data_IF_739638530803
#
_entry.id   IF_739638530803
#
_cell.length_a   1.000
_cell.length_b   1.000
_cell.length_c   1.000
_cell.angle_alpha   90.00
_cell.angle_beta   90.00
_cell.angle_gamma   90.00
#
_symmetry.space_group_name_H-M   'P 1'
#
loop_
_entity.id
_entity.type
_entity.pdbx_description
1 polymer ?
#
# COMPACT_ATOMS: atom_id res chain seq x y z
N UNK A 1 -21.40 -19.62 16.70
CA UNK A 1 -22.30 -18.78 16.76
C UNK A 1 -22.22 -18.03 15.43
N UNK A 2 -22.39 -17.75 14.32
CA UNK A 2 -22.05 -16.93 13.17
C UNK A 2 -23.22 -15.88 13.59
N UNK A 3 -22.30 -14.76 14.09
CA UNK A 3 -23.26 -13.68 14.65
C UNK A 3 -22.82 -12.93 13.54
N UNK A 4 -24.17 -12.29 12.77
CA UNK A 4 -24.80 -11.78 11.52
C UNK A 4 -24.03 -10.39 11.51
N UNK A 5 -22.72 -9.73 11.62
CA UNK A 5 -22.50 -8.10 11.28
C UNK A 5 -23.74 -7.17 11.03
N UNK A 6 -23.86 -6.39 11.90
CA UNK A 6 -24.71 -5.20 11.83
C UNK A 6 -24.21 -4.20 10.53
N UNK A 7 -25.23 -4.20 9.95
CA UNK A 7 -24.98 -2.85 8.79
C UNK A 7 -24.15 -1.69 9.34
N UNK A 8 -24.44 -1.27 10.32
CA UNK A 8 -23.21 -0.28 10.87
C UNK A 8 -21.61 -1.09 10.92
N UNK A 9 -21.62 -1.90 11.20
CA UNK A 9 -20.27 -2.89 11.54
C UNK A 9 -19.92 -3.45 10.00
N UNK A 10 -20.74 -3.56 9.20
CA UNK A 10 -20.04 -3.80 7.71
C UNK A 10 -19.87 -3.01 7.17
N UNK A 11 -20.51 -1.41 6.97
CA UNK A 11 -20.33 -0.03 6.96
C UNK A 11 -19.01 0.21 7.20
N UNK A 12 -18.34 -0.35 8.67
CA UNK A 12 -17.33 0.31 9.52
C UNK A 12 -15.76 -0.64 9.05
N UNK A 13 -16.03 -1.71 8.57
CA UNK A 13 -15.42 -2.72 7.95
C UNK A 13 -14.96 -2.39 6.61
N UNK A 14 -16.31 -2.24 6.02
CA UNK A 14 -16.25 -1.88 4.46
C UNK A 14 -15.25 -0.56 4.13
N UNK A 15 -15.41 0.64 5.22
CA UNK A 15 -14.85 1.81 5.18
C UNK A 15 -13.58 1.87 5.36
N UNK A 16 -12.75 0.76 6.90
CA UNK A 16 -11.37 0.20 7.06
C UNK A 16 -10.55 -0.33 6.63
N UNK A 17 -11.50 -1.15 5.00
CA UNK A 17 -10.87 -1.96 3.92
C UNK A 17 -10.43 -0.99 3.08
N UNK A 18 -11.68 -0.10 2.48
CA UNK A 18 -11.17 0.89 1.65
C UNK A 18 -10.29 1.57 2.01
N UNK A 19 -10.10 2.17 2.90
CA UNK A 19 -8.77 3.06 4.02
C UNK A 19 -7.61 2.67 3.66
N UNK A 20 -7.87 1.23 3.61
CA UNK A 20 -6.74 0.46 3.94
C UNK A 20 -5.83 0.33 2.06
N UNK A 21 -6.97 0.21 1.18
CA UNK A 21 -6.57 0.11 -0.22
C UNK A 21 -6.90 1.52 -1.06
N UNK A 22 -7.20 2.15 -0.37
CA UNK A 22 -7.11 3.45 -0.58
C UNK A 22 -5.94 4.61 -0.23
N UNK A 23 -4.80 4.18 -0.55
CA UNK A 23 -3.55 4.77 -0.84
C UNK A 23 -3.00 5.40 -1.84
N UNK A 24 -2.21 6.20 -2.04
CA UNK A 24 -1.53 7.32 -2.71
C UNK A 24 -0.88 6.25 -4.04
N UNK A 25 -0.65 5.27 -3.79
CA UNK A 25 -0.68 4.38 -5.38
C UNK A 25 -2.38 3.93 -5.97
N UNK A 26 -3.38 3.56 -5.32
CA UNK A 26 -4.48 3.83 -5.86
C UNK A 26 -4.80 5.18 -6.51
N UNK A 27 -4.56 6.50 -6.05
CA UNK A 27 -4.76 7.62 -6.36
C UNK A 27 -3.97 7.97 -7.58
N UNK A 28 -2.79 7.67 -8.03
CA UNK A 28 -1.46 8.51 -9.14
C UNK A 28 -1.78 7.27 -9.74
N UNK A 29 -1.74 5.77 -9.72
CA UNK A 29 -1.31 5.08 -10.74
C UNK A 29 -2.77 4.55 -11.76
N UNK A 30 -4.16 5.19 -11.45
CA UNK A 30 -5.02 4.96 -12.44
C UNK A 30 -5.28 6.10 -13.64
N UNK A 31 -4.89 6.97 -12.78
CA UNK A 31 -4.45 8.56 -13.81
C UNK A 31 -3.58 8.41 -14.22
N UNK A 32 -2.19 8.12 -14.25
CA UNK A 32 -1.26 7.65 -15.13
C UNK A 32 -1.57 6.86 -16.10
N UNK A 33 -2.06 5.35 -15.85
CA UNK A 33 -2.66 4.38 -16.81
C UNK A 33 -3.58 5.45 -17.63
N UNK A 34 -4.42 5.95 -17.35
CA UNK A 34 -5.85 6.74 -18.12
C UNK A 34 -4.73 6.96 -19.09
N UNK A 35 -3.73 8.27 -18.83
CA UNK A 35 -3.40 9.21 -19.75
C UNK A 35 -2.53 7.97 -20.35
N UNK A 36 -1.89 6.68 -20.31
CA UNK A 36 -0.96 6.06 -21.39
C UNK A 36 -1.62 5.72 -21.44
N UNK A 37 -3.13 5.20 -21.56
CA UNK A 37 -3.86 4.44 -22.67
C UNK A 37 -5.03 4.64 -23.29
N UNK A 38 -4.74 6.48 -23.67
CA UNK A 38 -5.32 6.98 -25.00
C UNK A 38 -6.83 6.68 -25.11
N UNK A 39 -7.08 6.14 -26.39
CA UNK A 39 -8.29 5.69 -26.95
C UNK A 39 -8.99 4.29 -26.02
N UNK A 40 -7.87 3.32 -25.29
CA UNK A 40 -8.28 2.43 -24.62
C UNK A 40 -8.71 2.76 -23.00
N UNK A 41 -8.98 3.51 -22.54
CA UNK A 41 -9.28 3.84 -21.25
C UNK A 41 -10.30 2.61 -20.83
N UNK A 42 -11.15 2.37 -21.48
CA UNK A 42 -11.96 2.05 -20.88
C UNK A 42 -11.35 -0.10 -20.27
N UNK A 43 -10.67 -0.24 -21.54
CA UNK A 43 -10.02 -1.97 -21.43
C UNK A 43 -9.04 -2.03 -20.42
N UNK A 44 -8.42 -0.61 -20.15
CA UNK A 44 -7.48 -0.38 -18.69
C UNK A 44 -7.64 -0.46 -17.52
N UNK A 45 -8.91 0.22 -17.46
CA UNK A 45 -9.41 0.49 -16.41
C UNK A 45 -10.31 -1.14 -16.25
N UNK A 46 -10.47 -1.93 -16.64
CA UNK A 46 -11.02 -3.14 -16.71
C UNK A 46 -9.97 -3.98 -16.03
N UNK A 47 -8.95 -4.21 -16.63
CA UNK A 47 -7.44 -4.56 -16.47
C UNK A 47 -6.92 -4.26 -15.04
N UNK A 48 -7.59 -2.87 -14.85
CA UNK A 48 -6.92 -2.16 -13.62
C UNK A 48 -7.84 -2.99 -12.08
N UNK A 49 -8.85 -2.68 -12.76
CA UNK A 49 -9.87 -3.21 -11.38
C UNK A 49 -9.98 -4.93 -10.97
N UNK A 50 -9.65 -5.89 -12.38
CA UNK A 50 -9.47 -6.84 -12.28
C UNK A 50 -8.02 -7.22 -11.58
N UNK A 51 -7.22 -6.87 -11.91
CA UNK A 51 -5.80 -6.85 -11.09
C UNK A 51 -5.50 -5.93 -10.00
N UNK A 52 -5.20 -4.46 -9.88
CA UNK A 52 -5.09 -4.00 -8.76
C UNK A 52 -6.40 -4.02 -7.73
N UNK A 53 -7.53 -4.65 -7.74
CA UNK A 53 -8.83 -4.06 -7.04
C UNK A 53 -9.04 -5.86 -6.74
N UNK A 54 -9.56 -6.45 -8.09
CA UNK A 54 -10.11 -8.31 -7.71
C UNK A 54 -8.57 -9.09 -6.75
N UNK A 55 -7.63 -8.93 -7.24
CA UNK A 55 -6.97 -9.85 -7.02
C UNK A 55 -6.08 -9.71 -5.28
N UNK A 56 -6.45 -8.17 -4.56
CA UNK A 56 -6.22 -8.25 -3.60
C UNK A 56 -7.71 -8.09 -2.64
N UNK A 57 -8.34 -8.06 -3.22
CA UNK A 57 -9.87 -8.79 -2.72
C UNK A 57 -9.56 -10.11 -2.22
N UNK A 58 -9.47 -10.82 -3.31
CA UNK A 58 -9.33 -12.45 -3.30
C UNK A 58 -8.20 -12.82 -2.27
N UNK A 59 -7.00 -12.04 -2.16
CA UNK A 59 -6.29 -12.50 -1.16
C UNK A 59 -6.74 -11.96 0.29
N UNK A 60 -7.12 -11.43 1.11
CA UNK A 60 -7.96 -10.80 1.55
C UNK A 60 -9.02 -12.10 2.05
N UNK A 61 -9.48 -12.07 0.72
CA UNK A 61 -11.27 -13.27 1.47
C UNK A 61 -9.97 -14.68 2.07
N UNK A 62 -9.40 -14.99 0.87
CA UNK A 62 -8.08 -16.38 1.08
C UNK A 62 -7.37 -15.71 2.63
N UNK A 63 -7.12 -15.22 3.09
CA UNK A 63 -6.36 -14.79 4.08
C UNK A 63 -7.05 -15.02 5.40
N UNK A 64 -8.60 -14.38 5.03
CA UNK A 64 -9.84 -14.45 6.54
C UNK A 64 -9.97 -16.40 6.83
N UNK A 65 -10.04 -16.58 5.50
CA UNK A 65 -10.66 -18.45 5.17
C UNK A 65 -9.61 -19.34 5.84
N UNK A 66 -8.32 -18.56 6.04
CA UNK A 66 -7.00 -19.51 6.25
C UNK A 66 -6.51 -19.58 7.55
N UNK A 67 -7.50 -18.94 8.54
CA UNK A 67 -7.77 -18.59 9.82
C UNK A 67 -6.57 -18.97 10.45
N UNK A 68 -5.00 -18.67 9.86
CA UNK A 68 -3.91 -18.52 10.00
C UNK A 68 -3.46 -17.09 10.91
N UNK A 69 -2.44 -17.27 12.07
CA UNK A 69 -2.36 -16.68 12.71
C UNK A 69 -1.54 -16.01 12.23
N UNK A 70 -0.41 -16.15 11.36
CA UNK A 70 0.81 -15.22 10.76
C UNK A 70 0.63 -15.72 8.75
N UNK A 71 1.61 -14.81 8.32
CA UNK A 71 2.10 -14.97 7.12
C UNK A 71 3.24 -16.37 6.85
N UNK A 72 3.63 -17.03 7.97
CA UNK A 72 4.55 -17.91 8.15
C UNK A 72 3.57 -19.52 8.08
N UNK A 73 2.55 -19.09 9.11
CA UNK A 73 1.38 -20.36 8.79
C UNK A 73 0.44 -20.15 7.65
N UNK A 74 0.81 -18.98 7.09
CA UNK A 74 -0.16 -19.40 5.78
C UNK A 74 0.90 -20.11 4.17
N UNK A 75 1.97 -20.00 4.66
CA UNK A 75 2.96 -20.75 3.75
C UNK A 75 3.47 -21.75 3.99
N UNK A 76 3.37 -22.28 5.35
CA UNK A 76 3.68 -23.56 5.97
C UNK A 76 3.28 -24.64 5.38
N UNK A 77 2.36 -24.94 4.93
CA UNK A 77 1.42 -26.08 3.98
C UNK A 77 2.61 -26.44 2.88
N UNK A 78 3.26 -25.64 2.09
CA UNK A 78 4.34 -25.59 0.87
C UNK A 78 5.24 -26.48 1.78
N UNK A 79 6.58 -25.22 2.69
CA UNK A 79 7.28 -26.24 3.44
C UNK A 79 7.67 -25.06 4.32
N UNK A 80 8.55 -25.49 5.69
CA UNK A 80 9.21 -24.78 6.79
C UNK A 80 9.79 -23.92 6.72
N UNK A 81 11.12 -24.41 5.24
CA UNK A 81 12.21 -23.68 4.41
C UNK A 81 11.58 -22.72 4.02
N UNK A 82 10.63 -22.66 2.64
CA UNK A 82 9.69 -22.03 1.89
C UNK A 82 8.76 -20.90 2.36
N UNK A 83 8.43 -21.47 3.83
CA UNK A 83 7.54 -20.19 4.30
C UNK A 83 8.56 -18.72 5.60
N UNK A 84 9.71 -19.63 5.86
CA UNK A 84 10.66 -18.92 6.54
C UNK A 84 11.26 -17.41 5.63
N UNK A 85 11.19 -18.33 4.06
CA UNK A 85 12.22 -17.72 2.85
C UNK A 85 11.13 -16.27 2.65
N UNK A 86 9.85 -16.66 2.35
CA UNK A 86 8.69 -16.04 1.80
C UNK A 86 8.42 -14.80 2.78
N UNK A 87 8.26 -15.13 4.17
CA UNK A 87 7.65 -14.40 5.12
C UNK A 87 8.86 -13.28 5.69
N UNK A 88 10.22 -13.37 5.63
CA UNK A 88 11.04 -12.71 5.57
C UNK A 88 11.58 -11.71 4.10
N UNK A 89 11.31 -12.05 2.83
CA UNK A 89 11.20 -11.67 1.80
C UNK A 89 9.74 -10.55 1.80
N UNK A 90 8.77 -10.76 2.21
CA UNK A 90 7.73 -10.47 2.47
C UNK A 90 8.03 -9.06 3.59
N UNK A 91 8.51 -9.14 4.46
CA UNK A 91 8.74 -8.20 5.36
C UNK A 91 9.97 -7.05 5.05
N UNK A 92 11.36 -7.81 4.27
CA UNK A 92 12.06 -7.01 3.95
C UNK A 92 11.87 -6.09 2.66
N UNK A 93 10.89 -6.96 1.94
CA UNK A 93 9.94 -5.62 0.68
C UNK A 93 9.00 -4.49 1.48
N UNK A 94 8.05 -4.91 2.26
CA UNK A 94 7.08 -4.36 2.79
C UNK A 94 7.98 -3.09 3.36
N UNK A 95 8.97 -3.54 4.19
CA UNK A 95 9.54 -2.48 5.02
C UNK A 95 11.05 -1.53 4.16
N UNK A 96 12.29 -1.74 4.74
CA UNK A 96 13.67 -1.63 3.85
C UNK A 96 13.37 -1.43 2.59
N UNK A 97 13.42 -2.30 1.97
CA UNK A 97 13.81 -2.45 0.78
C UNK A 97 13.08 -1.96 -0.77
N UNK A 98 11.66 -1.82 -0.20
CA UNK A 98 10.66 -1.49 -1.42
C UNK A 98 9.76 -0.30 -0.97
N UNK A 99 8.93 -1.27 -0.52
CA UNK A 99 7.83 0.02 0.11
C UNK A 99 8.28 1.11 1.02
N UNK A 100 8.46 1.11 1.28
CA UNK A 100 9.00 2.41 2.68
C UNK A 100 9.98 3.65 1.76
N UNK A 101 10.68 2.95 0.86
CA UNK A 101 11.65 3.67 -0.41
C UNK A 101 11.04 4.60 -0.77
N UNK A 102 9.81 3.52 -1.68
CA UNK A 102 8.90 4.08 -2.82
C UNK A 102 7.80 4.85 -2.35
N UNK A 103 7.31 5.26 -0.83
CA UNK A 103 6.61 6.18 -1.09
C UNK A 103 7.16 7.11 -0.73
N UNK A 104 8.01 7.70 -0.55
CA UNK A 104 9.02 8.95 -0.15
C UNK A 104 9.43 9.02 -1.75
N UNK A 105 9.95 8.12 -2.74
CA UNK A 105 10.09 8.72 -4.10
C UNK A 105 8.73 8.89 -4.93
N UNK A 106 7.62 8.90 -4.44
CA UNK A 106 6.57 8.46 -5.23
C UNK A 106 6.12 10.26 -5.09
N UNK A 107 5.93 10.37 -3.08
CA UNK A 107 5.89 11.82 -3.37
C UNK A 107 6.15 12.50 -3.34
N UNK A 108 7.65 12.72 -3.67
CA UNK A 108 8.54 13.52 -4.77
C UNK A 108 8.38 13.56 -6.12
N UNK A 109 8.03 12.72 -6.72
CA UNK A 109 7.99 12.16 -8.42
C UNK A 109 6.62 12.92 -8.37
N UNK A 110 5.57 13.18 -7.70
CA UNK A 110 4.50 13.39 -8.09
C UNK A 110 3.93 15.21 -7.43
N UNK A 111 4.79 15.36 -6.57
CA UNK A 111 4.96 16.84 -5.98
C UNK A 111 5.94 18.17 -6.05
N UNK A 112 7.14 17.20 -6.00
CA UNK A 112 8.04 18.15 -6.13
C UNK A 112 9.06 18.44 -7.53
N UNK A 113 8.69 17.27 -8.02
CA UNK A 113 10.21 16.82 -9.33
C UNK A 113 9.47 17.50 -10.22
N UNK A 114 8.27 17.78 -10.84
CA UNK A 114 7.35 19.59 -11.36
C UNK A 114 8.00 20.69 -11.15
N UNK A 115 8.36 21.31 -10.33
CA UNK A 115 9.03 22.21 -9.56
C UNK A 115 10.70 22.15 -9.41
N UNK A 116 11.16 21.71 -9.79
CA UNK A 116 12.78 21.58 -9.22
C UNK A 116 13.30 21.34 -10.93
N UNK A 117 14.14 22.03 -11.28
CA UNK A 117 15.38 21.78 -12.37
C UNK A 117 16.34 20.44 -12.10
N UNK A 118 16.19 20.24 -13.80
CA UNK A 118 16.89 18.33 -13.37
C UNK A 118 18.46 18.88 -12.91
N UNK A 119 18.83 19.83 -12.74
CA UNK A 119 20.76 19.37 -12.21
C UNK A 119 20.41 19.39 -10.27
N UNK A 120 19.04 20.00 -10.24
CA UNK A 120 18.97 19.61 -8.82
C UNK A 120 18.31 18.43 -8.21
N UNK A 121 18.11 17.59 -9.00
CA UNK A 121 16.95 16.54 -8.63
C UNK A 121 17.04 15.35 -7.82
N UNK A 122 19.21 15.51 -7.47
CA UNK A 122 19.19 14.27 -7.05
C UNK A 122 19.62 14.84 -5.31
N UNK A 123 19.79 16.34 -5.24
CA UNK A 123 19.88 17.12 -3.65
C UNK A 123 18.50 17.18 -4.03
N UNK A 124 17.44 17.58 -4.01
CA UNK A 124 15.86 17.79 -3.62
C UNK A 124 15.50 16.52 -3.17
N UNK A 125 15.75 15.34 -3.81
CA UNK A 125 15.51 13.79 -3.45
C UNK A 125 15.91 13.41 -2.01
N UNK A 126 17.21 13.58 -2.09
CA UNK A 126 18.12 13.42 -0.79
C UNK A 126 17.48 14.87 0.56
N UNK A 127 17.08 15.48 0.49
CA UNK A 127 16.30 16.68 1.15
C UNK A 127 15.43 16.57 1.54
N UNK A 128 14.20 16.11 0.26
CA UNK A 128 13.34 15.78 0.79
C UNK A 128 12.58 14.57 0.89
N UNK A 129 13.75 13.30 1.13
CA UNK A 129 13.40 12.36 1.56
C UNK A 129 13.76 12.43 2.61
N UNK A 130 15.30 12.83 3.64
CA UNK A 130 15.40 13.22 4.63
C UNK A 130 14.32 13.78 5.78
N UNK A 131 13.67 14.83 5.42
CA UNK A 131 12.39 15.90 5.57
C UNK A 131 11.05 14.69 6.18
N UNK A 132 10.83 13.85 4.73
CA UNK A 132 9.55 13.15 5.17
C UNK A 132 10.05 12.09 5.68
N UNK A 133 11.26 11.30 5.72
CA UNK A 133 11.02 9.88 6.84
C UNK A 133 11.63 10.91 8.43
N UNK A 134 12.23 11.89 8.49
CA UNK A 134 12.08 12.53 9.90
C UNK A 134 10.75 13.20 10.51
N UNK A 135 9.61 13.46 9.45
CA UNK A 135 8.39 13.38 9.70
C UNK A 135 7.56 12.29 10.02
N UNK A 136 7.73 11.59 9.07
CA UNK A 136 7.21 10.41 9.71
C UNK A 136 7.62 9.67 10.44
N UNK A 137 9.07 9.28 10.92
CA UNK A 137 9.62 9.04 12.24
C UNK A 137 8.82 9.82 13.25
N UNK A 138 8.44 10.72 13.45
CA UNK A 138 8.41 11.87 14.44
C UNK A 138 7.35 11.36 14.72
N UNK A 139 5.77 11.40 14.05
CA UNK A 139 4.78 10.85 14.07
C UNK A 139 4.88 9.19 14.84
N UNK A 140 5.00 8.39 14.14
CA UNK A 140 5.37 7.13 14.38
C UNK A 140 6.09 6.51 15.93
N UNK A 141 6.64 7.36 16.31
CA UNK A 141 7.00 7.57 17.99
C UNK A 141 5.91 8.39 18.57
N UNK A 142 4.91 8.48 18.78
CA UNK A 142 3.90 9.20 19.00
C UNK A 142 2.64 8.47 18.86
N UNK A 143 2.37 7.23 18.45
CA UNK A 143 1.12 6.53 17.97
C UNK A 143 -0.17 6.76 18.60
N UNK A 144 -0.40 7.54 19.97
CA UNK A 144 -1.18 7.59 20.73
C UNK A 144 -1.98 8.86 21.01
N UNK A 145 -1.26 9.39 20.02
CA UNK A 145 -2.24 11.24 19.57
C UNK A 145 -2.55 11.46 17.95
N UNK A 146 -2.29 10.02 17.08
CA UNK A 146 -2.89 10.43 15.65
C UNK A 146 -3.75 10.77 15.41
N UNK A 147 -5.32 10.32 16.28
CA UNK A 147 -6.18 10.40 15.85
C UNK A 147 -7.20 12.06 16.93
N UNK A 148 -6.52 12.18 17.67
CA UNK A 148 -6.27 13.26 18.88
C UNK A 148 -5.87 14.43 17.43
N UNK A 149 -5.66 14.45 16.31
CA UNK A 149 -4.54 15.65 16.05
C UNK A 149 -5.09 15.60 14.09
N UNK A 150 -6.47 14.83 13.73
CA UNK A 150 -6.59 14.26 12.84
C UNK A 150 -8.29 14.62 12.76
#
# INVERSE_FOLDING_TARGET
>A
MKEKLNFQQNLLIGSLLFGLFFGAGNLIFPVQMGQASGSHVILATIGFLITGVGLPMLGIVASALSESESLFDMARPVSTGYAVFLTCALYLTIGPLFAIPRTATVAFEVGMNPFIAKEYLRLGLLIFSLIFFSITLYFSLRPGRILDWV
#
